data_IF_202845377634
#
_entry.id   IF_202845377634
#
_cell.length_a   1.000
_cell.length_b   1.000
_cell.length_c   1.000
_cell.angle_alpha   90.00
_cell.angle_beta   90.00
_cell.angle_gamma   90.00
#
_symmetry.space_group_name_H-M   'P 1'
#
loop_
_entity.id
_entity.type
_entity.pdbx_description
1 polymer ?
#
# COMPACT_ATOMS: atom_id res chain seq x y z
N UNK A 1 -22.39 12.31 25.66
CA UNK A 1 -21.88 11.23 24.95
C UNK A 1 -21.28 9.56 24.81
N UNK A 2 -21.45 8.39 25.53
CA UNK A 2 -20.89 7.55 25.60
C UNK A 2 -19.75 7.20 24.84
N UNK A 3 -18.52 6.61 25.33
CA UNK A 3 -17.20 6.65 24.02
C UNK A 3 -17.57 5.25 23.33
N UNK A 4 -16.76 5.04 21.78
CA UNK A 4 -17.09 3.65 21.20
C UNK A 4 -16.78 2.50 22.47
N UNK A 5 -15.56 2.49 23.34
CA UNK A 5 -15.21 1.84 24.09
C UNK A 5 -16.23 1.35 25.23
N UNK A 6 -16.99 2.34 25.63
CA UNK A 6 -17.89 2.51 26.79
C UNK A 6 -19.43 1.58 26.58
N UNK A 7 -19.48 1.31 25.03
CA UNK A 7 -20.65 0.90 24.63
C UNK A 7 -20.12 -0.76 23.85
N UNK A 8 -18.93 -0.65 23.81
CA UNK A 8 -18.33 -2.08 23.53
C UNK A 8 -18.27 -2.75 24.49
N UNK A 9 -17.75 -2.72 26.18
CA UNK A 9 -17.94 -2.57 27.03
C UNK A 9 -18.92 -3.23 27.18
N UNK A 10 -20.25 -2.66 26.87
CA UNK A 10 -21.68 -3.22 27.45
C UNK A 10 -21.77 -4.71 27.17
N UNK A 11 -21.33 -4.52 25.60
CA UNK A 11 -21.39 -5.65 24.34
C UNK A 11 -20.60 -6.82 25.19
N UNK A 12 -20.08 -6.78 25.84
CA UNK A 12 -18.83 -7.92 26.88
C UNK A 12 -17.35 -7.54 25.98
N UNK A 13 -17.24 -6.44 25.37
CA UNK A 13 -15.47 -6.41 24.64
C UNK A 13 -14.98 -5.67 25.61
N UNK A 14 -13.35 -6.15 26.09
CA UNK A 14 -12.45 -5.18 26.69
C UNK A 14 -11.52 -4.14 26.35
N UNK A 15 -12.19 -3.75 24.88
CA UNK A 15 -11.38 -2.65 24.25
C UNK A 15 -11.47 -1.63 25.79
N UNK A 16 -10.22 -0.72 24.89
CA UNK A 16 -9.72 0.73 26.02
C UNK A 16 -9.92 1.86 24.78
N UNK A 17 -10.03 3.12 24.97
CA UNK A 17 -9.70 3.90 24.09
C UNK A 17 -8.59 3.66 23.58
N UNK A 18 -7.26 3.41 23.95
CA UNK A 18 -6.19 2.90 22.69
C UNK A 18 -6.68 1.70 21.77
N UNK A 19 -7.39 1.17 22.19
CA UNK A 19 -7.81 0.15 21.22
C UNK A 19 -8.30 1.09 20.23
N UNK A 20 -9.53 1.42 20.30
CA UNK A 20 -10.12 2.40 19.32
C UNK A 20 -9.26 2.85 18.47
N UNK A 21 -8.10 3.30 19.16
CA UNK A 21 -7.32 4.99 18.07
C UNK A 21 -6.49 3.90 17.78
N UNK A 22 -5.82 2.58 18.18
CA UNK A 22 -5.05 1.66 17.11
C UNK A 22 -5.70 1.53 16.09
N UNK A 23 -7.26 1.38 16.29
CA UNK A 23 -8.36 0.40 14.98
C UNK A 23 -8.56 1.66 13.62
N UNK A 24 -8.36 2.79 14.38
CA UNK A 24 -8.85 4.48 13.41
C UNK A 24 -7.67 4.30 12.60
N UNK A 25 -6.15 4.33 13.61
CA UNK A 25 -5.06 4.52 13.20
C UNK A 25 -4.34 3.51 12.25
N UNK A 26 -5.35 2.23 11.77
CA UNK A 26 -5.06 1.13 10.95
C UNK A 26 -3.64 0.75 11.46
N UNK A 27 -3.46 0.33 12.90
CA UNK A 27 -1.89 -0.70 13.71
C UNK A 27 -2.92 -1.69 14.46
N UNK A 28 -3.98 -1.98 14.78
CA UNK A 28 -4.97 -3.06 14.92
C UNK A 28 -4.79 -4.09 13.79
N UNK A 29 -4.66 -5.67 13.78
CA UNK A 29 -5.58 -6.21 13.08
C UNK A 29 -6.72 -6.40 13.54
N UNK A 30 -7.76 -6.39 13.00
CA UNK A 30 -9.26 -6.45 12.73
C UNK A 30 -9.29 -7.89 12.55
N UNK A 31 -10.37 -8.63 13.92
CA UNK A 31 -10.72 -10.08 13.10
C UNK A 31 -12.28 -9.66 13.01
N UNK A 32 -12.96 -10.62 12.32
CA UNK A 32 -14.49 -10.79 11.54
C UNK A 32 -15.16 -10.84 13.06
N UNK A 33 -14.65 -11.02 14.48
CA UNK A 33 -15.24 -11.08 15.49
C UNK A 33 -15.14 -9.48 15.98
N UNK A 34 -14.02 -8.47 15.81
CA UNK A 34 -13.98 -7.23 15.94
C UNK A 34 -15.17 -6.45 15.36
N UNK A 35 -15.13 -6.95 13.78
CA UNK A 35 -15.76 -5.93 12.74
C UNK A 35 -17.51 -6.07 13.71
N UNK A 36 -17.59 -7.05 13.55
CA UNK A 36 -19.30 -7.88 13.86
C UNK A 36 -19.77 -6.49 15.65
N UNK A 37 -18.41 -6.84 16.60
CA UNK A 37 -18.68 -5.82 17.65
C UNK A 37 -18.53 -4.64 17.42
N UNK A 38 -17.88 -4.55 16.74
CA UNK A 38 -17.80 -2.63 16.06
C UNK A 38 -19.33 -2.50 15.31
N UNK A 39 -19.91 -3.02 14.79
CA UNK A 39 -21.25 -2.75 13.95
C UNK A 39 -22.08 -2.88 15.00
N UNK A 40 -22.17 -4.20 15.97
CA UNK A 40 -22.93 -3.86 17.10
C UNK A 40 -23.30 -2.54 17.72
N UNK A 41 -22.04 -2.08 18.72
CA UNK A 41 -21.45 -0.91 19.35
C UNK A 41 -21.99 0.17 18.16
N UNK A 42 -21.86 0.40 17.13
CA UNK A 42 -21.88 1.60 16.22
C UNK A 42 -23.37 1.30 15.41
N UNK A 43 -24.29 0.43 15.82
CA UNK A 43 -25.68 0.55 15.32
C UNK A 43 -25.60 0.62 13.98
N UNK A 44 -24.74 -0.13 13.11
CA UNK A 44 -24.54 -0.07 11.71
C UNK A 44 -24.50 -1.54 11.56
N UNK A 45 -24.40 -1.98 9.84
CA UNK A 45 -23.76 -3.09 9.45
C UNK A 45 -22.76 -2.89 9.05
N UNK A 46 -22.18 -4.50 9.04
CA UNK A 46 -20.31 -5.03 8.68
C UNK A 46 -20.20 -4.37 7.36
N UNK A 47 -21.27 -4.44 6.09
CA UNK A 47 -20.78 -3.72 4.61
C UNK A 47 -20.86 -2.08 4.77
N UNK A 48 -21.85 -1.54 5.55
CA UNK A 48 -21.74 -0.26 5.86
C UNK A 48 -20.48 0.41 6.80
N UNK A 49 -20.22 -0.25 7.58
CA UNK A 49 -18.61 -0.38 8.36
C UNK A 49 -17.94 0.06 7.31
N UNK A 50 -17.79 -1.20 6.89
CA UNK A 50 -16.70 -1.30 5.63
C UNK A 50 -17.01 -0.24 4.15
N UNK A 51 -17.73 0.21 3.51
CA UNK A 51 -17.92 1.41 2.59
C UNK A 51 -16.93 2.34 2.84
N UNK A 52 -16.58 2.63 1.39
CA UNK A 52 -15.25 3.93 1.15
C UNK A 52 -15.21 3.98 -0.26
N UNK A 53 -14.95 5.26 -0.37
CA UNK A 53 -14.96 5.91 -1.69
C UNK A 53 -13.78 5.84 -2.11
N UNK A 54 -12.86 4.71 -1.92
CA UNK A 54 -11.56 4.51 -2.65
C UNK A 54 -11.33 3.19 -2.53
N UNK A 55 -10.56 2.75 -4.32
CA UNK A 55 -10.02 1.11 -4.05
C UNK A 55 -9.93 0.81 -2.85
N UNK A 56 -9.71 -0.35 -2.72
CA UNK A 56 -9.30 -1.24 -1.67
C UNK A 56 -8.60 -2.45 -1.89
N UNK A 57 -7.11 -1.79 -1.81
CA UNK A 57 -6.29 -3.25 -1.24
C UNK A 57 -6.52 -4.29 -0.62
N UNK A 58 -7.18 -5.14 -1.14
CA UNK A 58 -7.20 -6.55 0.08
C UNK A 58 -5.59 -7.49 0.01
N UNK A 59 -4.52 -7.82 -1.01
CA UNK A 59 -3.44 -8.23 -1.51
C UNK A 59 -2.68 -7.39 -2.10
N UNK A 60 -1.67 -7.09 -2.56
CA UNK A 60 -0.56 -6.92 -3.66
C UNK A 60 -1.38 -6.16 -4.75
N UNK A 61 -1.93 -7.91 -5.47
CA UNK A 61 -2.59 -7.94 -6.37
C UNK A 61 -3.93 -8.15 -6.74
N UNK A 62 -4.72 -7.88 -5.48
CA UNK A 62 -6.30 -7.92 -5.04
C UNK A 62 -6.44 -6.41 -4.87
N UNK A 63 -7.05 -5.22 -5.88
CA UNK A 63 -7.55 -4.67 -5.98
C UNK A 63 -9.04 -4.47 -5.70
N UNK A 64 -10.27 -3.91 -4.64
CA UNK A 64 -11.48 -3.80 -4.73
C UNK A 64 -12.09 -2.60 -5.02
N UNK A 65 -12.29 -2.40 -6.35
CA UNK A 65 -13.26 -1.21 -6.29
C UNK A 65 -14.15 -0.73 -5.36
N UNK A 66 -14.44 0.66 -5.35
CA UNK A 66 -15.67 1.25 -4.27
C UNK A 66 -16.42 0.43 -4.20
N UNK A 67 -17.76 0.38 -3.22
CA UNK A 67 -18.64 -0.78 -3.33
C UNK A 67 -18.84 -2.12 -3.45
N UNK A 68 -17.27 -2.83 -3.89
CA UNK A 68 -17.15 -3.99 -4.22
C UNK A 68 -17.30 -4.72 -3.19
N UNK A 69 -16.41 -4.40 -1.87
CA UNK A 69 -16.61 -5.23 -0.31
C UNK A 69 -18.19 -5.39 -0.05
N UNK A 70 -18.61 -4.26 0.52
CA UNK A 70 -20.30 -4.08 0.94
C UNK A 70 -20.96 -5.25 -0.10
N UNK A 71 -20.76 -5.39 -1.10
CA UNK A 71 -21.41 -6.25 -2.35
C UNK A 71 -21.13 -7.71 -1.99
N UNK A 72 -19.70 -7.84 -1.68
CA UNK A 72 -19.31 -9.35 -1.64
C UNK A 72 -19.74 -9.82 -0.57
N UNK A 73 -19.80 -9.14 1.03
CA UNK A 73 -20.29 -9.21 2.33
C UNK A 73 -22.18 -9.53 2.34
N UNK A 74 -22.61 -8.73 1.48
CA UNK A 74 -24.39 -9.23 1.12
C UNK A 74 -24.51 -10.05 0.46
N UNK A 75 -23.33 -11.08 0.44
CA UNK A 75 -23.76 -12.56 -0.64
C UNK A 75 -23.70 -12.33 -2.03
N UNK A 76 -23.49 -10.54 -2.87
CA UNK A 76 -23.39 -10.96 -4.29
C UNK A 76 -21.88 -11.66 -4.66
N UNK A 77 -21.49 -11.56 -5.82
CA UNK A 77 -20.10 -12.13 -6.14
C UNK A 77 -19.49 -10.45 -6.84
N UNK A 78 -17.98 -10.49 -6.45
CA UNK A 78 -17.29 -9.14 -7.35
C UNK A 78 -16.33 -10.14 -8.72
N UNK A 79 -16.42 -9.30 -9.93
CA UNK A 79 -15.39 -9.63 -10.20
C UNK A 79 -13.75 -9.30 -9.81
N UNK A 80 -12.82 -9.48 -9.12
CA UNK A 80 -11.45 -9.23 -8.77
C UNK A 80 -11.19 -8.36 -9.57
N UNK A 81 -10.86 -7.01 -9.44
CA UNK A 81 -9.81 -6.62 -10.30
C UNK A 81 -8.40 -7.07 -9.38
N UNK A 82 -7.84 -7.57 -10.37
CA UNK A 82 -6.39 -8.35 -10.72
C UNK A 82 -5.91 -6.31 -10.84
N UNK A 83 -5.15 -6.24 -10.36
CA UNK A 83 -3.82 -5.54 -10.32
C UNK A 83 -3.75 -5.69 -11.79
N UNK A 84 -4.25 -5.62 -13.17
CA UNK A 84 -3.45 -5.60 -14.39
C UNK A 84 -1.66 -4.51 -14.63
N UNK A 85 -1.05 -5.39 -13.58
CA UNK A 85 0.36 -3.98 -13.44
C UNK A 85 -0.33 -2.82 -12.86
N UNK A 86 -0.96 -2.65 -11.99
CA UNK A 86 -1.25 -1.47 -12.06
C UNK A 86 0.02 -1.24 -11.00
N UNK A 87 0.90 -0.11 -11.23
CA UNK A 87 2.15 -0.02 -10.30
C UNK A 87 1.37 0.40 -9.10
N UNK A 88 1.89 0.09 -7.88
CA UNK A 88 1.32 0.42 -6.52
C UNK A 88 1.48 2.41 -6.67
N UNK A 89 0.16 2.87 -6.14
CA UNK A 89 -0.01 4.44 -6.40
C UNK A 89 1.93 4.46 -6.45
N UNK A 90 2.24 5.65 -7.31
CA UNK A 90 3.93 5.52 -6.57
C UNK A 90 4.38 6.25 -5.73
N UNK A 91 4.85 5.64 -4.71
CA UNK A 91 5.66 6.26 -3.57
C UNK A 91 5.87 7.64 -4.02
N UNK A 92 5.94 9.04 -3.08
CA UNK A 92 6.26 10.38 -3.76
C UNK A 92 8.15 9.91 -3.43
N UNK A 93 8.70 10.65 -5.35
CA UNK A 93 9.07 10.12 -5.58
C UNK A 93 10.70 10.43 -4.69
N UNK A 94 11.92 9.83 -4.20
CA UNK A 94 12.98 9.99 -3.23
C UNK A 94 13.60 11.09 -3.73
N UNK A 95 14.33 12.05 -2.87
CA UNK A 95 15.26 13.08 -3.32
C UNK A 95 16.45 12.28 -4.10
N UNK A 96 16.47 11.35 -3.63
CA UNK A 96 17.43 10.45 -4.82
C UNK A 96 16.95 10.16 -6.16
N UNK A 97 15.75 9.41 -6.27
CA UNK A 97 14.91 8.99 -7.26
C UNK A 97 14.82 10.53 -8.22
N UNK A 98 14.40 12.19 -7.56
CA UNK A 98 14.40 13.22 -8.50
C UNK A 98 15.82 13.35 -9.16
N UNK A 99 16.97 13.40 -8.56
CA UNK A 99 18.28 13.53 -9.26
C UNK A 99 18.90 12.64 -10.45
N UNK A 100 18.46 11.12 -9.75
CA UNK A 100 18.46 10.21 -10.72
C UNK A 100 17.75 10.31 -12.07
N UNK A 101 16.38 10.79 -11.98
CA UNK A 101 15.63 11.05 -13.33
C UNK A 101 16.19 12.44 -14.06
N UNK A 102 16.50 13.48 -13.31
CA UNK A 102 17.12 14.75 -13.68
C UNK A 102 18.40 13.92 -14.84
N UNK A 103 19.37 13.30 -13.74
CA UNK A 103 20.59 12.85 -14.64
C UNK A 103 20.45 12.60 -15.82
N UNK A 104 18.76 11.75 -15.95
CA UNK A 104 18.66 10.60 -17.03
C UNK A 104 17.99 11.37 -18.26
N UNK A 105 17.29 12.65 -17.99
CA UNK A 105 16.38 13.74 -18.72
C UNK A 105 15.05 12.90 -18.34
N UNK A 106 14.56 11.98 -17.69
CA UNK A 106 13.25 11.77 -17.35
C UNK A 106 12.38 12.15 -16.25
N UNK A 107 11.00 12.01 -16.41
CA UNK A 107 10.66 12.52 -15.24
C UNK A 107 10.70 11.55 -14.00
N UNK A 108 10.43 11.85 -12.44
CA UNK A 108 10.56 10.95 -11.91
C UNK A 108 9.53 9.65 -11.36
N UNK A 109 8.68 9.96 -12.30
CA UNK A 109 7.58 8.96 -12.23
C UNK A 109 7.84 7.93 -13.46
N UNK A 110 8.11 8.24 -14.71
CA UNK A 110 9.16 7.40 -15.77
C UNK A 110 10.02 6.95 -15.00
N UNK A 111 10.60 7.43 -14.39
CA UNK A 111 11.76 6.34 -13.48
C UNK A 111 11.42 5.21 -12.64
N UNK A 112 10.30 5.68 -11.64
CA UNK A 112 9.66 4.38 -10.97
C UNK A 112 8.97 3.54 -11.41
N UNK A 113 8.14 3.70 -12.96
CA UNK A 113 8.10 2.92 -13.71
C UNK A 113 8.34 1.64 -14.14
N UNK A 114 9.70 2.71 -14.79
CA UNK A 114 10.80 1.72 -15.51
C UNK A 114 11.72 0.52 -14.61
N UNK A 115 11.94 1.12 -13.08
CA UNK A 115 12.50 0.70 -12.16
C UNK A 115 11.89 -0.93 -12.23
N UNK A 116 10.24 -0.44 -11.52
CA UNK A 116 9.62 -1.54 -11.38
C UNK A 116 8.85 -2.26 -12.60
N UNK A 117 9.47 -2.33 -13.87
CA UNK A 117 9.56 -3.02 -15.06
C UNK A 117 10.49 -3.49 -15.02
N UNK A 118 11.94 -3.28 -15.03
CA UNK A 118 12.66 -4.09 -15.01
C UNK A 118 12.85 -4.76 -13.73
N UNK A 119 12.73 -4.57 -12.65
CA UNK A 119 13.71 -5.44 -11.36
C UNK A 119 12.19 -5.59 -10.26
N UNK A 120 11.22 -5.76 -11.04
CA UNK A 120 9.67 -5.14 -10.16
C UNK A 120 9.89 -4.87 -8.34
N UNK A 121 10.90 -3.86 -8.50
CA UNK A 121 10.69 -2.98 -7.03
C UNK A 121 11.52 -1.58 -7.64
N UNK A 122 11.37 -0.64 -6.46
CA UNK A 122 11.79 0.37 -6.43
C UNK A 122 13.35 0.63 -6.46
N UNK A 123 13.73 2.13 -7.29
CA UNK A 123 15.06 1.76 -7.75
C UNK A 123 16.18 1.94 -6.24
N UNK A 124 15.94 2.43 -5.19
CA UNK A 124 16.04 2.40 -4.16
C UNK A 124 16.81 1.00 -3.64
N UNK A 125 15.85 0.46 -3.54
CA UNK A 125 15.49 -0.95 -2.95
C UNK A 125 16.78 -2.24 -3.60
N UNK A 126 16.25 -1.80 -5.35
CA UNK A 126 17.78 -2.65 -6.11
C UNK A 126 18.54 -1.85 -5.68
N UNK A 127 19.31 -0.93 -5.59
CA UNK A 127 20.26 -0.11 -5.58
C UNK A 127 21.02 -0.29 -4.37
N UNK A 128 20.18 -0.41 -3.19
CA UNK A 128 20.95 -0.74 -2.11
C UNK A 128 20.63 -2.91 -2.20
N UNK A 129 19.84 -3.63 -2.96
CA UNK A 129 20.35 -4.62 -3.09
C UNK A 129 21.75 -5.37 -3.74
N UNK A 130 21.86 -4.25 -4.62
CA UNK A 130 23.21 -4.85 -5.54
C UNK A 130 24.21 -4.45 -4.68
N UNK A 131 24.39 -3.12 -3.40
CA UNK A 131 25.55 -2.52 -3.28
C UNK A 131 25.72 -3.51 -2.03
N UNK A 132 24.55 -4.28 -1.58
CA UNK A 132 25.07 -5.12 -0.21
C UNK A 132 24.35 -4.73 1.15
N UNK A 133 23.74 -5.28 1.89
CA UNK A 133 23.75 -5.00 2.98
C UNK A 133 24.72 -4.68 4.00
N UNK A 134 25.21 -2.84 4.97
CA UNK A 134 26.11 -2.25 5.18
C UNK A 134 26.73 -1.71 3.99
N UNK A 135 26.67 -1.61 3.03
CA UNK A 135 27.65 -0.77 1.84
C UNK A 135 28.05 0.60 2.07
N UNK A 136 29.01 0.42 1.63
CA UNK A 136 30.05 2.11 1.47
C UNK A 136 29.25 2.56 0.79
N UNK A 137 29.77 4.17 0.62
CA UNK A 137 29.39 5.23 -0.07
C UNK A 137 30.00 4.76 -1.41
N UNK A 138 31.08 4.02 -1.41
CA UNK A 138 31.57 3.39 -2.94
C UNK A 138 31.03 2.17 -3.63
N UNK A 139 30.37 1.50 -3.04
CA UNK A 139 29.94 0.74 -3.33
C UNK A 139 28.26 0.66 -4.02
N UNK A 140 27.93 1.46 -3.06
CA UNK A 140 26.48 2.64 -3.73
C UNK A 140 26.48 3.42 -4.66
N UNK A 141 27.93 3.57 -4.98
CA UNK A 141 27.72 4.81 -6.30
C UNK A 141 28.55 3.83 -7.99
N UNK A 142 29.04 2.64 -7.08
CA UNK A 142 28.63 1.50 -7.95
C UNK A 142 27.67 1.22 -8.63
N UNK A 143 26.60 0.79 -7.85
CA UNK A 143 25.20 -0.01 -8.04
C UNK A 143 24.66 1.37 -8.75
N UNK A 144 24.67 2.52 -8.45
CA UNK A 144 23.76 3.73 -8.99
C UNK A 144 24.51 3.83 -10.15
N UNK A 145 25.61 3.68 -10.72
CA UNK A 145 26.34 3.40 -11.95
C UNK A 145 25.37 2.88 -13.13
N UNK A 146 25.48 1.49 -12.47
CA UNK A 146 24.90 0.17 -13.22
C UNK A 146 23.25 0.15 -13.38
N UNK A 147 22.71 0.54 -12.70
CA UNK A 147 21.14 1.13 -12.67
C UNK A 147 20.87 2.16 -13.38
N UNK A 148 21.85 3.05 -13.60
CA UNK A 148 21.30 4.18 -14.39
C UNK A 148 22.08 3.65 -16.14
N UNK A 149 22.96 2.86 -16.36
CA UNK A 149 23.12 2.05 -17.69
C UNK A 149 21.89 1.13 -18.16
N UNK A 150 21.44 0.63 -17.15
CA UNK A 150 20.47 -0.61 -17.71
C UNK A 150 18.65 0.47 -17.76
N UNK A 151 18.77 1.67 -17.15
CA UNK A 151 17.52 2.31 -17.28
C UNK A 151 17.71 2.68 -18.75
N UNK A 152 19.01 3.25 -18.96
CA UNK A 152 19.14 4.20 -20.69
C UNK A 152 19.31 3.09 -21.99
N UNK A 153 19.49 1.66 -21.61
CA UNK A 153 19.51 1.01 -22.71
C UNK A 153 17.94 0.53 -22.70
N UNK A 154 17.00 0.43 -21.81
CA UNK A 154 15.53 0.18 -21.66
C UNK A 154 14.89 1.19 -22.29
N UNK A 155 15.69 2.78 -22.04
CA UNK A 155 15.02 3.79 -22.73
C UNK A 155 15.45 3.66 -24.06
N UNK A 156 16.45 2.84 -24.89
CA UNK A 156 16.97 3.56 -26.24
C UNK A 156 16.32 2.33 -26.55
N UNK A 157 15.76 1.17 -26.41
CA UNK A 157 14.45 0.41 -26.87
C UNK A 157 13.12 0.10 -27.15
N UNK A 158 12.71 1.48 -26.31
CA UNK A 158 11.48 1.92 -26.79
C UNK A 158 11.61 2.87 -27.89
#
# INVERSE_FOLDING_TARGET
MASVADRARALGATWSSGTIGGIEAGRAKVTVETLVLLAATLETTVPELLATEGDVAITDELILRPGSLPRLLAGGHVEPTRALNVPPPVAQPTSTEKRVAATLGIDPETLQELAQQLWSRSYEAERDGRAGEGATRQAKAAATRELQAEIREELDRG
#
